data_IF_189542666547
#
_entry.id   IF_189542666547
#
_cell.length_a   1.000
_cell.length_b   1.000
_cell.length_c   1.000
_cell.angle_alpha   90.00
_cell.angle_beta   90.00
_cell.angle_gamma   90.00
#
_symmetry.space_group_name_H-M   'P 1'
#
loop_
_entity.id
_entity.type
_entity.pdbx_description
1 polymer ?
#
# COMPACT_ATOMS: atom_id res chain seq x y z
N UNK A 1 -15.79 1.44 -6.45
CA UNK A 1 -15.54 -0.43 -6.67
C UNK A 1 -16.66 -1.20 -6.44
N UNK A 2 -17.01 -2.15 -7.54
CA UNK A 2 -18.11 -2.64 -7.49
C UNK A 2 -18.05 -4.15 -6.47
N UNK A 3 -18.98 -4.69 -6.00
CA UNK A 3 -18.81 -5.46 -4.77
C UNK A 3 -18.17 -6.57 -5.05
N UNK A 4 -18.42 -7.15 -6.76
CA UNK A 4 -17.81 -8.11 -7.99
C UNK A 4 -16.39 -7.65 -7.71
N UNK A 5 -16.08 -6.49 -7.86
CA UNK A 5 -14.49 -6.45 -8.19
C UNK A 5 -13.44 -6.23 -7.00
N UNK A 6 -14.28 -5.79 -5.73
CA UNK A 6 -13.79 -6.14 -4.11
C UNK A 6 -13.69 -7.41 -3.69
N UNK A 7 -14.65 -8.62 -4.20
CA UNK A 7 -14.62 -9.94 -3.97
C UNK A 7 -13.22 -10.39 -5.07
N UNK A 8 -13.10 -10.11 -6.32
CA UNK A 8 -12.09 -10.53 -6.89
C UNK A 8 -10.53 -10.15 -6.72
N UNK A 9 -10.64 -8.68 -6.18
CA UNK A 9 -9.12 -8.20 -5.34
C UNK A 9 -9.28 -8.50 -4.27
N UNK A 10 -9.81 -8.79 -2.97
CA UNK A 10 -9.64 -9.58 -1.92
C UNK A 10 -8.16 -10.46 -1.87
N UNK A 11 -8.41 -11.62 -2.36
CA UNK A 11 -7.50 -12.64 -2.38
C UNK A 11 -5.96 -12.04 -2.97
N UNK A 12 -6.33 -11.19 -3.59
CA UNK A 12 -4.76 -10.22 -4.27
C UNK A 12 -3.85 -9.72 -2.73
N UNK A 13 -4.91 -9.45 -1.71
CA UNK A 13 -4.34 -8.69 -0.95
C UNK A 13 -3.87 -9.30 0.13
N UNK A 14 -2.50 -10.08 0.25
CA UNK A 14 -1.85 -10.68 1.73
C UNK A 14 -2.27 -10.00 3.21
N UNK A 15 -2.51 -8.79 3.40
CA UNK A 15 -3.02 -8.38 4.47
C UNK A 15 -4.82 -8.51 4.17
N UNK A 16 -5.26 -9.26 3.82
CA UNK A 16 -6.88 -9.39 3.79
C UNK A 16 -7.42 -8.45 4.14
N UNK A 17 -7.60 -7.07 3.56
CA UNK A 17 -8.11 -6.04 3.33
C UNK A 17 -7.49 -5.03 2.31
N UNK A 18 -8.87 -4.29 1.25
CA UNK A 18 -8.14 -3.40 0.54
C UNK A 18 -7.16 -2.32 1.32
N UNK A 19 -6.59 -1.47 0.85
CA UNK A 19 -5.68 -0.48 1.18
C UNK A 19 -6.48 0.53 1.81
N UNK A 20 -6.68 1.31 2.71
CA UNK A 20 -7.29 2.98 2.92
C UNK A 20 -6.60 3.84 2.21
N UNK A 21 -7.15 5.15 2.70
CA UNK A 21 -6.01 6.41 2.13
C UNK A 21 -5.10 6.57 3.30
N UNK A 22 -5.26 6.29 4.86
CA UNK A 22 -4.29 6.05 5.79
C UNK A 22 -3.24 5.39 5.42
N UNK A 23 -3.50 4.21 4.69
CA UNK A 23 -2.17 3.49 4.67
C UNK A 23 -0.92 4.05 3.19
N UNK A 24 -1.38 4.63 2.64
CA UNK A 24 0.19 5.33 1.55
C UNK A 24 0.15 7.01 2.52
N UNK A 25 -0.92 7.65 3.23
CA UNK A 25 -0.82 8.78 3.63
C UNK A 25 0.60 8.51 4.76
N UNK A 26 0.56 7.23 5.84
CA UNK A 26 1.04 7.22 6.40
C UNK A 26 2.91 6.68 5.85
N UNK A 27 3.03 6.11 4.72
CA UNK A 27 4.10 5.81 4.31
C UNK A 27 4.58 6.87 4.05
N UNK A 28 3.99 7.91 3.06
CA UNK A 28 4.42 9.58 2.71
C UNK A 28 4.74 10.24 3.67
N UNK A 29 4.12 10.29 5.20
CA UNK A 29 4.14 11.09 6.47
C UNK A 29 5.79 10.64 6.93
N UNK A 30 6.42 8.98 6.64
CA UNK A 30 7.22 8.62 7.06
C UNK A 30 8.14 8.78 6.16
N UNK A 31 7.93 8.80 4.91
CA UNK A 31 9.45 9.16 3.79
C UNK A 31 9.27 10.78 3.92
N UNK A 32 8.56 11.64 4.26
CA UNK A 32 8.67 13.45 4.59
C UNK A 32 9.03 13.29 5.75
N UNK A 33 9.66 12.51 6.48
CA UNK A 33 10.28 12.87 8.32
C UNK A 33 11.65 12.55 7.88
N UNK A 34 12.25 12.86 8.66
CA UNK A 34 13.93 12.93 9.04
C UNK A 34 14.23 11.46 9.45
N UNK A 35 13.25 11.05 9.64
CA UNK A 35 13.65 9.34 9.96
C UNK A 35 13.67 8.39 8.93
N UNK A 36 13.60 8.70 7.44
CA UNK A 36 14.01 8.37 6.28
C UNK A 36 15.13 9.19 5.68
N UNK A 37 15.54 9.83 6.09
CA UNK A 37 17.08 10.82 5.69
C UNK A 37 18.08 9.92 4.55
N UNK A 38 17.88 8.74 4.71
CA UNK A 38 19.14 7.51 3.95
C UNK A 38 18.29 6.78 2.92
N UNK A 39 16.84 7.35 2.58
CA UNK A 39 16.08 6.83 1.40
C UNK A 39 16.08 7.48 0.25
N UNK A 40 16.72 7.21 -1.14
CA UNK A 40 16.22 7.87 -2.28
C UNK A 40 16.44 6.98 -3.46
N UNK A 41 15.89 7.43 -4.18
CA UNK A 41 15.62 6.63 -5.52
C UNK A 41 15.22 5.52 -5.42
N UNK A 42 14.56 5.14 -4.86
CA UNK A 42 13.38 3.93 -4.49
C UNK A 42 11.82 3.62 -4.29
N UNK A 43 11.38 2.92 -4.94
CA UNK A 43 10.02 2.67 -5.46
C UNK A 43 9.68 1.65 -4.60
N UNK A 44 8.68 2.14 -3.62
CA UNK A 44 8.10 1.60 -2.22
C UNK A 44 6.48 1.22 -2.67
N UNK A 45 6.09 0.30 -2.10
CA UNK A 45 4.57 -0.02 -3.05
C UNK A 45 3.67 -0.31 -1.45
N UNK A 46 3.03 0.94 -1.20
CA UNK A 46 1.73 0.95 0.11
C UNK A 46 0.56 0.12 0.06
N UNK A 47 0.78 -1.06 -0.14
CA UNK A 47 -0.29 -2.11 -1.08
C UNK A 47 -0.65 -3.27 -0.56
N UNK A 48 -0.42 -3.70 1.07
CA UNK A 48 -0.50 -4.32 1.61
C UNK A 48 -0.08 -5.78 1.26
N UNK A 49 0.72 -6.32 0.43
CA UNK A 49 1.04 -7.28 -0.35
C UNK A 49 0.23 -7.39 -1.61
N UNK A 50 0.04 -6.55 -1.72
CA UNK A 50 -0.54 -7.24 -3.06
C UNK A 50 -0.12 -8.00 -4.38
N UNK A 51 -1.06 -9.39 -4.62
CA UNK A 51 -0.30 -10.02 -5.76
C UNK A 51 -0.15 -9.30 -7.44
N UNK A 52 0.91 -9.02 -8.04
CA UNK A 52 1.28 -8.58 -8.96
C UNK A 52 1.89 -9.75 -10.20
N UNK A 53 0.48 -11.15 -9.81
CA UNK A 53 0.65 -12.20 -11.06
C UNK A 53 -0.01 -11.75 -12.27
#
# INVERSE_FOLDING_TARGET
>A
MSEELKQELLPKFLMGRAGMPEDAAKLVAFLASNEAEWITGQIINSEGGFLRK
#
